data_IF_072504817879
#
_entry.id   IF_072504817879
#
_cell.length_a   1.000
_cell.length_b   1.000
_cell.length_c   1.000
_cell.angle_alpha   90.00
_cell.angle_beta   90.00
_cell.angle_gamma   90.00
#
_symmetry.space_group_name_H-M   'P 1'
#
loop_
_entity.id
_entity.type
_entity.pdbx_description
1 polymer ?
#
# COMPACT_ATOMS: atom_id res chain seq x y z
N UNK A 1 -55.22 7.26 -5.34
CA UNK A 1 -54.27 7.98 -4.76
C UNK A 1 -52.87 7.46 -4.96
N UNK A 2 -52.46 7.24 -6.05
CA UNK A 2 -50.86 6.87 -5.46
C UNK A 2 -49.87 7.43 -5.77
N UNK A 3 -49.56 7.46 -4.38
CA UNK A 3 -48.21 8.43 -4.24
C UNK A 3 -46.98 7.99 -4.99
N UNK A 4 -46.55 8.88 -5.65
CA UNK A 4 -45.39 8.98 -6.72
C UNK A 4 -44.57 9.44 -5.25
N UNK A 5 -43.53 8.59 -5.02
CA UNK A 5 -42.48 8.94 -4.31
C UNK A 5 -41.23 8.93 -5.32
N UNK A 6 -40.93 10.30 -5.59
CA UNK A 6 -40.20 10.63 -5.90
C UNK A 6 -38.57 10.04 -5.58
N UNK A 7 -37.98 8.97 -6.17
CA UNK A 7 -36.41 8.82 -5.09
C UNK A 7 -35.32 10.08 -5.98
N UNK A 8 -35.56 10.73 -4.73
CA UNK A 8 -34.02 11.78 -4.87
C UNK A 8 -33.70 11.26 -5.18
N UNK A 9 -32.36 10.94 -6.50
CA UNK A 9 -30.82 10.15 -6.69
C UNK A 9 -30.45 11.42 -6.13
N UNK A 10 -29.52 11.34 -4.74
CA UNK A 10 -28.43 12.10 -4.14
C UNK A 10 -27.51 11.78 -5.13
N UNK A 11 -27.06 13.02 -5.63
CA UNK A 11 -25.57 13.23 -6.57
C UNK A 11 -24.35 12.38 -6.10
N UNK A 12 -24.51 11.28 -7.35
CA UNK A 12 -22.91 11.06 -6.68
C UNK A 12 -22.28 12.26 -6.55
N UNK A 13 -21.23 12.26 -5.62
CA UNK A 13 -20.22 13.27 -5.57
C UNK A 13 -19.39 12.71 -5.58
N UNK A 14 -18.94 13.27 -6.93
CA UNK A 14 -17.68 12.87 -8.20
C UNK A 14 -16.44 13.38 -7.01
N UNK A 15 -15.90 11.84 -6.41
CA UNK A 15 -14.94 11.55 -5.61
C UNK A 15 -13.99 11.87 -6.83
N UNK A 16 -13.11 13.05 -6.95
CA UNK A 16 -12.00 13.26 -7.62
C UNK A 16 -10.81 12.06 -7.17
N UNK A 17 -10.61 11.55 -8.57
CA UNK A 17 -9.67 10.41 -8.12
C UNK A 17 -8.76 11.34 -7.77
N UNK A 18 -7.23 10.85 -6.80
CA UNK A 18 -6.09 10.88 -6.26
C UNK A 18 -5.96 11.32 -7.53
N UNK A 19 -4.89 12.59 -8.27
CA UNK A 19 -3.82 12.22 -9.43
C UNK A 19 -2.56 11.96 -8.56
N UNK A 20 -1.58 11.18 -9.37
CA UNK A 20 0.08 11.16 -9.06
C UNK A 20 0.80 11.66 -9.83
N UNK A 21 1.50 12.20 -9.56
CA UNK A 21 2.39 13.10 -10.15
C UNK A 21 3.59 11.50 -10.69
N UNK A 22 4.38 11.67 -11.85
CA UNK A 22 5.34 11.21 -12.63
C UNK A 22 6.58 10.12 -11.14
N UNK A 23 6.97 11.46 -10.53
CA UNK A 23 7.81 11.43 -9.39
C UNK A 23 7.04 10.56 -8.52
N UNK A 24 6.08 10.78 -7.89
CA UNK A 24 5.18 10.11 -6.71
C UNK A 24 5.40 8.71 -7.32
N UNK A 25 4.72 8.54 -8.20
CA UNK A 25 4.33 6.70 -9.58
C UNK A 25 6.27 6.15 -9.21
N UNK A 26 7.51 6.97 -9.49
CA UNK A 26 8.58 6.49 -9.78
C UNK A 26 9.27 6.65 -7.91
N UNK A 27 9.02 7.26 -7.15
CA UNK A 27 9.53 7.13 -5.27
C UNK A 27 8.28 5.51 -5.24
N UNK A 28 7.14 5.63 -5.58
CA UNK A 28 6.50 4.08 -4.84
C UNK A 28 6.49 2.94 -5.63
N UNK A 29 7.07 2.96 -7.12
CA UNK A 29 8.04 1.89 -7.57
C UNK A 29 9.15 1.41 -7.14
N UNK A 30 10.04 3.02 -6.94
CA UNK A 30 11.53 2.22 -6.40
C UNK A 30 11.46 1.86 -4.95
N UNK A 31 10.37 1.86 -4.30
CA UNK A 31 9.83 1.62 -2.87
C UNK A 31 9.96 -0.57 -2.94
N UNK A 32 8.61 -0.01 -4.11
CA UNK A 32 8.52 -1.36 -3.92
C UNK A 32 9.46 -2.69 -4.61
N UNK A 33 10.40 -1.76 -5.57
CA UNK A 33 11.84 -2.53 -6.04
C UNK A 33 12.72 -2.75 -5.09
N UNK A 34 12.44 -2.22 -3.70
CA UNK A 34 13.47 -2.37 -2.79
C UNK A 34 14.47 -1.10 -2.64
N UNK A 35 14.51 0.08 -3.27
CA UNK A 35 15.98 1.03 -3.90
C UNK A 35 15.60 1.56 -2.24
N UNK A 36 17.32 1.87 -2.03
CA UNK A 36 17.61 2.64 -1.13
C UNK A 36 17.56 4.02 -2.13
N UNK A 37 17.90 4.97 -1.13
CA UNK A 37 17.96 6.35 -1.70
C UNK A 37 19.62 6.40 -2.75
N UNK A 38 20.56 6.03 -2.12
CA UNK A 38 21.69 5.94 -3.64
C UNK A 38 21.09 5.08 -4.55
N UNK A 39 19.90 4.69 -4.61
CA UNK A 39 19.66 3.33 -6.15
C UNK A 39 18.32 4.96 -6.94
N UNK A 40 17.62 5.66 -5.89
CA UNK A 40 17.05 6.70 -6.16
C UNK A 40 17.67 7.76 -6.83
N UNK A 41 18.58 8.01 -6.03
CA UNK A 41 19.61 9.04 -7.09
C UNK A 41 19.99 8.42 -8.12
N UNK A 42 20.58 7.14 -8.13
CA UNK A 42 21.33 6.79 -9.26
C UNK A 42 20.33 6.53 -10.45
N UNK A 43 19.13 6.03 -10.45
CA UNK A 43 17.94 5.96 -11.25
C UNK A 43 17.36 6.80 -11.98
N UNK A 44 16.69 7.57 -11.28
CA UNK A 44 15.55 8.38 -10.96
C UNK A 44 15.66 10.18 -10.60
N UNK A 45 17.37 10.22 -10.89
CA UNK A 45 17.87 11.41 -10.11
C UNK A 45 17.26 12.07 -9.15
N UNK A 46 16.65 11.59 -7.96
CA UNK A 46 15.86 11.94 -6.50
C UNK A 46 16.59 11.80 -5.50
N UNK A 47 17.41 13.06 -4.85
CA UNK A 47 17.53 13.10 -3.88
C UNK A 47 16.51 12.47 -2.83
N UNK A 48 17.80 11.93 -1.46
CA UNK A 48 17.22 11.21 -0.54
C UNK A 48 16.18 12.01 0.11
N UNK A 49 16.53 13.22 0.45
CA UNK A 49 14.82 14.34 0.99
C UNK A 49 14.11 14.62 0.11
N UNK A 50 13.91 14.41 -0.95
CA UNK A 50 12.89 14.62 -2.03
C UNK A 50 12.05 13.54 -1.91
N UNK A 51 12.71 12.21 -1.70
CA UNK A 51 12.47 11.28 -2.00
C UNK A 51 11.50 10.81 -0.30
N UNK A 52 12.16 11.01 0.71
CA UNK A 52 11.42 11.60 1.95
C UNK A 52 10.30 11.99 1.97
N UNK A 53 9.77 13.54 1.62
CA UNK A 53 8.97 14.30 1.52
C UNK A 53 7.82 13.88 0.40
N UNK A 54 8.42 13.21 -0.49
CA UNK A 54 6.87 12.15 -1.13
C UNK A 54 6.40 11.47 -0.69
N UNK A 55 7.12 10.73 -0.03
CA UNK A 55 6.73 9.51 0.80
C UNK A 55 5.64 10.65 1.94
N UNK A 56 6.37 11.23 2.96
CA UNK A 56 5.70 11.88 3.59
C UNK A 56 4.27 12.91 3.19
N UNK A 57 4.60 12.96 1.96
CA UNK A 57 3.26 13.63 1.28
C UNK A 57 2.18 12.64 1.07
N UNK A 58 2.40 11.80 0.68
CA UNK A 58 1.58 10.43 0.12
C UNK A 58 0.80 10.24 1.72
N UNK A 59 1.65 9.70 2.89
CA UNK A 59 1.24 9.36 3.36
C UNK A 59 0.10 10.23 4.51
N UNK A 60 0.14 11.61 4.21
CA UNK A 60 -0.74 12.91 5.13
C UNK A 60 -1.70 12.61 3.93
N UNK A 61 -1.52 12.47 2.28
CA UNK A 61 -3.34 12.62 1.81
C UNK A 61 -3.47 11.14 1.81
N UNK A 62 -2.90 9.94 2.21
CA UNK A 62 -4.04 8.91 2.56
C UNK A 62 -4.73 8.09 3.81
N UNK A 63 -3.84 9.09 4.66
CA UNK A 63 -4.07 8.76 6.15
C UNK A 63 -4.14 9.68 6.83
N UNK A 64 -4.31 10.56 6.58
CA UNK A 64 -4.46 12.60 7.40
C UNK A 64 -3.09 12.80 8.00
N UNK A 65 -2.17 11.91 7.88
CA UNK A 65 -1.32 12.43 8.96
C UNK A 65 0.16 11.25 8.23
N UNK A 66 1.58 11.53 8.54
CA UNK A 66 2.44 11.06 8.16
C UNK A 66 2.76 9.55 8.84
N UNK A 67 2.62 8.52 8.60
CA UNK A 67 2.46 7.28 8.83
C UNK A 67 2.25 6.58 7.74
N UNK A 68 2.95 4.98 7.79
CA UNK A 68 3.29 4.19 6.60
C UNK A 68 2.02 3.66 6.74
N UNK A 69 0.71 3.43 7.01
CA UNK A 69 -0.47 3.20 6.34
C UNK A 69 -0.50 4.16 5.46
N UNK A 70 -0.63 5.49 5.55
CA UNK A 70 -0.79 6.22 4.41
C UNK A 70 -0.21 5.60 2.56
N UNK A 71 0.84 5.27 3.04
CA UNK A 71 1.71 5.11 2.12
C UNK A 71 1.04 3.93 1.90
N UNK A 72 0.91 2.76 2.25
CA UNK A 72 0.34 1.27 1.94
C UNK A 72 -0.85 1.67 1.49
N UNK A 73 -2.03 2.37 1.35
CA UNK A 73 -2.68 3.27 0.57
C UNK A 73 -3.01 3.68 -0.53
N UNK A 74 -1.77 4.46 -0.56
CA UNK A 74 -1.02 5.06 -2.13
C UNK A 74 -0.76 4.08 -2.73
N UNK A 75 -0.04 2.95 -2.37
CA UNK A 75 0.11 2.00 -3.72
C UNK A 75 -0.93 0.94 -4.02
N UNK A 76 -1.93 0.78 -3.07
CA UNK A 76 -3.34 0.06 -3.46
C UNK A 76 -3.71 0.89 -4.53
N UNK A 77 -3.69 2.36 -3.87
CA UNK A 77 -4.62 3.33 -5.33
C UNK A 77 -3.62 3.48 -6.28
N UNK A 78 -2.86 3.75 -6.33
CA UNK A 78 -2.07 3.53 -7.95
C UNK A 78 -1.86 2.12 -8.58
N UNK A 79 -1.71 1.42 -8.00
CA UNK A 79 -2.22 -0.17 -8.53
C UNK A 79 -3.56 -0.42 -9.08
N UNK A 80 -5.05 0.28 -8.76
CA UNK A 80 -6.16 0.71 -8.96
C UNK A 80 -6.42 1.58 -10.14
N UNK A 81 -5.43 1.79 -10.14
CA UNK A 81 -5.22 3.00 -11.13
C UNK A 81 -4.10 2.29 -12.56
N UNK A 82 -3.49 1.49 -12.62
CA UNK A 82 -2.92 0.62 -13.35
C UNK A 82 -1.48 1.79 -13.41
N UNK A 83 -0.92 2.99 -12.36
CA UNK A 83 0.08 3.39 -12.69
C UNK A 83 1.62 2.22 -12.69
N UNK A 84 1.69 1.36 -11.65
CA UNK A 84 3.11 0.83 -11.73
C UNK A 84 3.29 -0.15 -12.53
N UNK A 85 4.70 -0.84 -12.63
CA UNK A 85 4.73 -1.99 -12.87
C UNK A 85 5.12 -2.89 -11.97
N UNK A 86 3.84 -4.09 -12.35
CA UNK A 86 4.15 -5.30 -11.33
C UNK A 86 4.20 -6.83 -11.81
N UNK A 87 5.45 -6.47 -12.78
CA UNK A 87 5.75 -7.67 -13.23
C UNK A 87 6.37 -8.31 -12.90
N UNK A 88 7.44 -7.68 -11.95
CA UNK A 88 9.05 -7.99 -11.21
C UNK A 88 8.26 -8.70 -9.58
N UNK A 89 6.63 -9.01 -9.40
CA UNK A 89 6.77 -8.98 -8.23
C UNK A 89 6.70 -11.11 -8.07
N UNK A 90 6.52 -11.24 -7.30
CA UNK A 90 6.59 -12.71 -7.50
C UNK A 90 5.35 -13.17 -7.75
N UNK A 91 5.01 -14.27 -8.38
CA UNK A 91 4.21 -15.17 -9.19
C UNK A 91 3.46 -16.13 -7.92
N UNK A 92 4.03 -16.70 -6.89
CA UNK A 92 3.86 -16.66 -6.00
C UNK A 92 4.14 -16.78 -3.98
N UNK A 93 3.36 -17.00 -3.09
CA UNK A 93 4.21 -17.12 -2.14
C UNK A 93 5.15 -18.21 -1.75
N UNK A 94 6.06 -17.98 -1.23
CA UNK A 94 7.71 -18.80 -0.66
C UNK A 94 6.83 -20.34 -0.09
N UNK A 95 6.26 -19.80 0.94
CA UNK A 95 5.64 -20.53 1.39
C UNK A 95 3.90 -20.25 2.14
N UNK A 96 3.17 -21.49 3.03
CA UNK A 96 1.62 -21.07 2.92
C UNK A 96 1.92 -20.43 4.24
N UNK A 97 1.29 -19.34 4.16
CA UNK A 97 1.44 -18.53 5.86
C UNK A 97 0.34 -18.87 7.02
N UNK A 98 0.94 -18.86 8.07
CA UNK A 98 0.23 -19.37 9.42
C UNK A 98 -0.86 -17.69 9.63
N UNK A 99 -1.81 -18.11 10.70
CA UNK A 99 -2.57 -17.30 11.09
C UNK A 99 -2.27 -15.75 11.19
N UNK A 100 -0.65 -16.22 12.17
CA UNK A 100 -0.10 -14.50 13.09
C UNK A 100 0.63 -13.74 11.35
N UNK A 101 0.76 -14.93 10.20
CA UNK A 101 1.22 -14.07 9.12
C UNK A 101 0.20 -13.44 8.52
N UNK A 102 -1.15 -13.83 8.09
CA UNK A 102 -2.38 -13.63 7.46
C UNK A 102 -2.57 -12.14 8.48
N UNK A 103 -2.36 -12.09 9.33
CA UNK A 103 -2.89 -11.17 10.65
C UNK A 103 -2.30 -10.02 10.35
N UNK A 104 -0.88 -9.86 10.43
CA UNK A 104 -0.06 -8.91 10.30
C UNK A 104 0.14 -8.73 8.79
N UNK A 105 0.20 -9.01 7.61
CA UNK A 105 -0.01 -9.05 6.40
C UNK A 105 -1.21 -8.23 6.31
N UNK A 106 -2.32 -8.70 6.74
CA UNK A 106 -3.92 -8.19 6.42
C UNK A 106 -3.71 -6.46 7.24
N UNK A 107 -3.07 -6.25 8.74
CA UNK A 107 -2.89 -5.13 8.81
C UNK A 107 -2.44 -3.80 8.15
N UNK A 108 -1.40 -4.70 7.14
CA UNK A 108 -0.44 -3.89 6.58
C UNK A 108 -1.65 -3.22 5.44
N UNK A 109 -2.08 -4.22 4.46
CA UNK A 109 -3.07 -3.63 3.32
C UNK A 109 -4.45 -3.56 3.75
N UNK A 110 -4.54 -3.22 4.50
CA UNK A 110 -5.89 -2.74 5.37
C UNK A 110 -5.41 -0.77 6.02
N UNK A 111 -3.71 -0.80 6.06
CA UNK A 111 -3.51 0.44 6.57
C UNK A 111 -3.89 0.69 8.07
N UNK A 112 -4.01 -0.50 8.67
CA UNK A 112 -4.05 -0.29 9.95
C UNK A 112 -3.36 0.70 10.80
N UNK A 113 -3.81 1.58 11.80
CA UNK A 113 -3.08 2.26 12.64
C UNK A 113 -1.71 1.54 13.23
N UNK A 114 -0.77 1.91 13.57
CA UNK A 114 0.44 1.19 14.50
C UNK A 114 -0.34 0.66 15.87
N UNK A 115 -1.25 1.39 16.21
CA UNK A 115 -2.04 1.27 17.70
C UNK A 115 -2.54 -0.39 17.25
N UNK A 116 -3.35 -0.21 16.30
CA UNK A 116 -4.69 -1.37 16.23
C UNK A 116 -3.57 -2.04 15.34
N UNK A 117 -2.82 -1.58 14.66
CA UNK A 117 -1.72 -2.78 14.32
C UNK A 117 -1.51 -4.11 14.95
N UNK A 118 -0.65 -3.33 16.52
CA UNK A 118 0.33 -4.19 17.45
C UNK A 118 -0.66 -4.52 18.40
N UNK A 119 -2.12 -4.28 18.65
CA UNK A 119 -2.95 -4.74 19.47
C UNK A 119 -3.16 -6.38 18.46
N UNK A 120 -3.20 -6.49 17.04
CA UNK A 120 -3.59 -7.43 16.42
C UNK A 120 -2.85 -8.85 16.27
N UNK A 121 -1.27 -8.06 16.49
CA UNK A 121 -0.25 -9.04 16.57
C UNK A 121 0.51 -9.27 17.27
N UNK A 122 -0.03 -8.51 18.70
CA UNK A 122 0.63 -8.79 20.12
C UNK A 122 2.30 -7.88 19.80
N UNK A 123 2.55 -6.91 19.61
CA UNK A 123 3.46 -6.33 19.60
C UNK A 123 3.70 -4.77 20.86
N UNK A 124 4.40 -4.39 20.89
CA UNK A 124 4.72 -3.42 21.90
C UNK A 124 5.19 -1.78 21.30
N UNK A 125 5.79 -1.88 20.67
CA UNK A 125 5.98 -0.74 20.16
C UNK A 125 5.92 -0.34 17.83
N UNK A 126 5.64 0.44 17.67
CA UNK A 126 6.00 0.73 16.60
C UNK A 126 6.91 -0.01 15.15
N UNK A 127 8.46 0.17 16.40
CA UNK A 127 9.88 -0.54 15.57
C UNK A 127 9.57 -2.10 16.14
N UNK A 128 8.45 -2.89 16.81
CA UNK A 128 8.36 -4.29 16.82
C UNK A 128 7.50 -4.43 15.59
N UNK A 129 6.21 -3.67 15.47
CA UNK A 129 5.52 -3.73 14.36
C UNK A 129 5.89 -4.01 12.89
N UNK A 130 7.24 -3.14 12.43
CA UNK A 130 8.28 -3.02 11.68
C UNK A 130 8.91 -3.95 10.98
N UNK A 131 9.68 -4.57 12.65
CA UNK A 131 10.26 -5.74 12.26
C UNK A 131 9.47 -6.86 11.81
N UNK A 132 8.70 -7.09 12.26
CA UNK A 132 7.48 -8.22 12.15
C UNK A 132 7.17 -8.11 11.09
N UNK A 133 6.47 -6.95 10.13
CA UNK A 133 6.33 -6.87 8.77
C UNK A 133 7.45 -7.48 7.87
N UNK A 134 8.82 -6.62 8.22
CA UNK A 134 9.66 -7.19 7.16
C UNK A 134 9.77 -8.49 7.28
N UNK A 135 10.01 -9.46 8.33
CA UNK A 135 10.07 -10.80 8.91
C UNK A 135 8.99 -11.91 8.42
N UNK A 136 7.69 -11.20 8.14
CA UNK A 136 6.53 -11.71 7.54
C UNK A 136 6.49 -11.53 5.71
N UNK A 137 7.69 -10.60 5.29
CA UNK A 137 7.46 -10.45 4.08
C UNK A 137 8.82 -10.96 3.37
N UNK A 138 9.65 -11.14 4.13
CA UNK A 138 10.79 -12.08 3.41
C UNK A 138 10.57 -13.30 3.83
N UNK A 139 9.80 -14.42 4.93
CA UNK A 139 9.33 -15.51 4.96
C UNK A 139 8.53 -15.66 3.70
N UNK A 140 7.21 -14.76 2.99
CA UNK A 140 6.65 -14.99 2.32
C UNK A 140 7.10 -14.85 0.95
N UNK A 141 8.69 -14.79 0.74
CA UNK A 141 9.27 -14.23 -0.87
C UNK A 141 9.33 -12.92 -0.81
N UNK A 142 9.02 -11.82 -0.69
CA UNK A 142 9.12 -10.94 -0.41
C UNK A 142 10.04 -9.84 0.59
N UNK A 143 10.92 -9.10 -0.76
CA UNK A 143 11.98 -8.21 -0.38
C UNK A 143 11.57 -7.57 0.89
N UNK A 144 10.53 -6.60 1.04
CA UNK A 144 9.94 -5.52 1.64
C UNK A 144 8.41 -5.71 2.21
N UNK A 145 8.21 -5.03 2.78
CA UNK A 145 6.60 -4.72 3.09
C UNK A 145 5.91 -3.98 2.13
N UNK A 146 6.65 -3.23 1.60
CA UNK A 146 5.63 -2.53 0.19
C UNK A 146 5.36 -3.44 -1.23
N UNK A 147 6.43 -4.24 -1.26
CA UNK A 147 6.62 -5.72 -2.36
C UNK A 147 5.29 -6.76 -2.04
N UNK A 148 4.90 -6.56 -0.41
CA UNK A 148 3.96 -7.66 -0.55
C UNK A 148 2.51 -7.56 0.12
N UNK A 149 2.47 -5.77 0.13
CA UNK A 149 1.27 -5.04 -0.17
C UNK A 149 1.07 -4.72 -1.50
N UNK A 150 2.06 -4.39 -2.61
CA UNK A 150 1.95 -4.35 -4.14
C UNK A 150 1.36 -6.11 -4.52
N UNK A 151 1.80 -6.95 -4.04
CA UNK A 151 1.31 -8.32 -4.42
C UNK A 151 0.02 -8.58 -4.32
N UNK A 152 -0.70 -8.27 -2.93
CA UNK A 152 -1.51 -8.69 -2.66
C UNK A 152 -3.06 -7.91 -3.60
N UNK A 153 -2.85 -6.65 -3.89
CA UNK A 153 -3.36 -5.46 -4.71
C UNK A 153 -3.54 -6.32 -5.84
N UNK A 154 -2.04 -6.49 -6.73
CA UNK A 154 -2.56 -7.05 -7.66
C UNK A 154 -3.17 -8.67 -7.87
N UNK A 155 -3.45 -9.27 -7.07
CA UNK A 155 -3.55 -10.66 -6.53
C UNK A 155 -4.94 -10.14 -6.75
N UNK A 156 -5.88 -9.88 -5.39
CA UNK A 156 -7.57 -9.03 -5.50
C UNK A 156 -7.69 -8.29 -6.70
N UNK A 157 -7.22 -7.38 -7.89
CA UNK A 157 -7.70 -6.97 -8.75
C UNK A 157 -7.70 -8.07 -10.19
N UNK A 158 -6.67 -9.18 -10.23
CA UNK A 158 -7.31 -10.06 -11.06
C UNK A 158 -8.20 -11.04 -10.46
N UNK A 159 -8.62 -11.25 -9.57
CA UNK A 159 -9.56 -11.90 -9.03
C UNK A 159 -11.25 -11.02 -9.29
N UNK A 160 -10.47 -9.92 -8.94
CA UNK A 160 -11.99 -8.90 -8.90
C UNK A 160 -12.25 -8.33 -10.37
N UNK A 161 -11.55 -8.79 -11.49
CA UNK A 161 -11.65 -8.88 -12.86
C UNK A 161 -12.00 -10.18 -13.60
N UNK A 162 -12.22 -11.38 -12.87
CA UNK A 162 -12.02 -12.60 -13.43
C UNK A 162 -13.86 -12.88 -12.92
N UNK A 163 -14.26 -12.29 -12.21
CA UNK A 163 -15.89 -12.22 -11.87
C UNK A 163 -16.57 -11.02 -12.25
#
# INVERSE_FOLDING_TARGET
MVVERTVQVLSLQEVSQPHFSDEEVTVVQGRIDGWSHREFFRTAKIGGWEVSNLIHRLEKRFAGKATANGFFMAIKEMIRQNKLNLEKLPQALAMVPDQRDLAIWASMYRGDDTWKACRLVGCRSGGELYALRNKTSKKLGFENPYQAVAWWARERQKLGAAI
#
